data_IF_749077262337
#
_entry.id   IF_749077262337
#
_cell.length_a   1.000
_cell.length_b   1.000
_cell.length_c   1.000
_cell.angle_alpha   90.00
_cell.angle_beta   90.00
_cell.angle_gamma   90.00
#
_symmetry.space_group_name_H-M   'P 1'
#
loop_
_entity.id
_entity.type
_entity.pdbx_description
1 polymer ?
#
# COMPACT_ATOMS: atom_id res chain seq x y z
N UNK A 1 -7.16 12.07 13.73
CA UNK A 1 -6.34 10.89 12.37
C UNK A 1 -6.37 9.68 13.33
N UNK A 2 -6.83 8.86 13.61
CA UNK A 2 -6.70 7.08 14.42
C UNK A 2 -5.92 5.92 13.42
N UNK A 3 -5.28 5.73 13.49
CA UNK A 3 -4.57 4.61 13.08
C UNK A 3 -4.04 3.83 13.87
N UNK A 4 -4.88 3.06 13.75
CA UNK A 4 -4.24 1.62 14.68
C UNK A 4 -3.41 0.03 14.23
N UNK A 5 -2.69 1.07 13.00
CA UNK A 5 -1.61 0.21 12.20
C UNK A 5 -0.38 0.54 12.78
N UNK A 6 -0.02 1.63 12.46
CA UNK A 6 1.19 2.33 12.04
C UNK A 6 2.04 1.77 13.43
N UNK A 7 1.67 1.90 14.66
CA UNK A 7 2.49 1.34 15.82
C UNK A 7 3.39 -0.13 15.59
N UNK A 8 2.43 -1.00 14.39
CA UNK A 8 2.93 -2.47 14.37
C UNK A 8 4.26 -2.02 13.14
N UNK A 9 4.68 -0.81 12.77
CA UNK A 9 5.70 -0.98 12.09
C UNK A 9 6.59 0.15 11.98
N UNK A 10 6.50 1.01 13.12
CA UNK A 10 7.19 1.75 13.76
C UNK A 10 7.59 1.71 15.19
N UNK A 11 8.74 1.21 15.89
CA UNK A 11 8.84 0.91 17.21
C UNK A 11 8.69 2.29 18.01
N UNK A 12 9.19 3.69 17.35
CA UNK A 12 8.83 4.71 18.60
C UNK A 12 7.81 5.95 17.92
N UNK A 13 6.88 6.37 18.88
CA UNK A 13 6.54 7.70 17.84
C UNK A 13 7.69 8.71 18.55
N UNK A 14 7.92 9.25 17.07
CA UNK A 14 8.84 10.47 17.30
C UNK A 14 7.99 11.78 17.61
N UNK A 15 7.97 12.35 18.67
CA UNK A 15 7.53 13.72 18.69
C UNK A 15 8.20 14.41 17.72
N UNK A 16 7.40 15.42 17.27
CA UNK A 16 7.95 16.14 16.15
C UNK A 16 7.38 17.48 16.36
N UNK A 17 7.03 19.00 16.23
CA UNK A 17 7.18 20.55 16.49
C UNK A 17 5.19 19.93 15.74
N UNK A 18 4.37 20.93 16.45
CA UNK A 18 3.36 21.34 15.91
C UNK A 18 2.84 21.44 14.50
N UNK A 19 4.27 22.68 13.80
CA UNK A 19 3.70 22.73 13.08
C UNK A 19 3.80 21.35 11.71
N UNK A 20 4.83 20.23 11.98
CA UNK A 20 4.97 19.22 11.06
C UNK A 20 3.89 18.58 11.56
N UNK A 21 3.55 18.22 12.73
CA UNK A 21 2.43 17.24 13.12
C UNK A 21 1.28 17.67 12.23
N UNK A 22 0.88 19.13 12.54
CA UNK A 22 -0.31 19.67 11.30
C UNK A 22 0.16 19.67 9.81
N UNK A 23 1.15 19.60 9.07
CA UNK A 23 1.20 19.24 7.99
C UNK A 23 1.31 18.04 7.54
N UNK A 24 1.50 16.80 8.28
CA UNK A 24 0.87 15.25 8.65
C UNK A 24 -0.39 15.00 8.60
N UNK A 25 -0.90 15.82 9.05
CA UNK A 25 -2.56 15.45 9.58
C UNK A 25 -3.10 16.17 8.32
N UNK A 26 -2.43 17.29 7.63
CA UNK A 26 -3.53 17.98 6.48
C UNK A 26 -3.32 16.90 4.70
N UNK A 27 -2.13 16.34 5.12
CA UNK A 27 -1.70 15.53 4.08
C UNK A 27 -2.63 14.16 4.32
N UNK A 28 -2.70 13.88 5.31
CA UNK A 28 -3.18 12.56 5.35
C UNK A 28 -4.82 12.81 5.15
N UNK A 29 -5.46 13.98 5.44
CA UNK A 29 -7.23 14.35 5.33
C UNK A 29 -7.47 14.78 3.74
N UNK A 30 -6.37 15.06 3.29
CA UNK A 30 -6.80 15.43 1.62
C UNK A 30 -6.70 13.96 1.51
N UNK A 31 -5.64 13.49 1.29
CA UNK A 31 -5.58 11.79 0.53
C UNK A 31 -6.15 11.47 0.83
N UNK A 32 -7.18 11.23 2.06
CA UNK A 32 -8.26 10.17 2.66
C UNK A 32 -9.64 10.76 2.23
N UNK A 33 -9.54 12.34 1.64
CA UNK A 33 -10.62 12.67 0.82
C UNK A 33 -10.67 12.19 -0.92
N UNK A 34 -9.46 12.35 -1.08
CA UNK A 34 -9.75 12.16 -2.36
C UNK A 34 -9.95 10.62 -2.66
N UNK A 35 -9.61 9.35 -2.27
CA UNK A 35 -9.28 7.87 -1.95
C UNK A 35 -10.81 7.89 -1.27
N UNK A 36 -11.76 8.44 -0.09
CA UNK A 36 -12.99 7.96 -0.73
C UNK A 36 -14.01 8.64 -1.62
N UNK A 37 -13.98 9.76 -2.36
CA UNK A 37 -14.47 10.37 -3.69
C UNK A 37 -14.27 9.57 -4.52
N UNK A 38 -13.08 8.53 -4.53
CA UNK A 38 -12.66 7.59 -6.19
C UNK A 38 -13.45 6.15 -5.54
N UNK A 39 -13.18 6.14 -4.49
CA UNK A 39 -14.10 5.04 -3.74
C UNK A 39 -16.10 5.15 -3.93
N UNK A 40 -16.28 6.25 -3.38
CA UNK A 40 -17.85 6.00 -3.83
C UNK A 40 -18.21 6.35 -5.27
N UNK A 41 -17.24 6.94 -6.23
CA UNK A 41 -17.98 7.30 -7.36
C UNK A 41 -18.20 6.16 -8.02
N UNK A 42 -19.69 6.09 -8.53
CA UNK A 42 -20.47 5.13 -9.40
C UNK A 42 -20.42 5.48 -10.53
N UNK A 43 -19.79 4.26 -11.72
CA UNK A 43 -19.85 5.27 -12.60
C UNK A 43 -21.61 4.49 -13.86
N UNK A 44 -21.96 5.65 -14.03
CA UNK A 44 -23.23 5.90 -15.13
C UNK A 44 -23.82 3.94 -15.41
N UNK A 45 -24.85 4.17 -14.33
CA UNK A 45 -25.71 2.49 -14.25
C UNK A 45 -26.03 2.00 -15.88
N UNK A 46 -25.01 1.94 -17.07
CA UNK A 46 -25.24 1.44 -17.84
C UNK A 46 -25.34 -0.03 -18.20
N UNK A 47 -24.10 -0.60 -17.44
CA UNK A 47 -24.05 -2.10 -17.05
C UNK A 47 -24.21 -2.50 -15.58
N UNK A 48 -24.83 -3.27 -15.06
CA UNK A 48 -25.21 -3.97 -13.80
C UNK A 48 -24.28 -4.69 -12.87
N UNK A 49 -23.00 -3.90 -12.46
CA UNK A 49 -22.28 -4.26 -11.95
C UNK A 49 -21.29 -2.93 -11.17
N UNK A 50 -21.18 -3.18 -10.28
CA UNK A 50 -20.36 -2.26 -8.89
C UNK A 50 -19.12 -2.37 -9.77
N UNK A 51 -18.42 -1.36 -9.88
CA UNK A 51 -17.18 -0.99 -10.89
C UNK A 51 -16.53 -1.93 -9.24
N UNK A 52 -15.12 -2.65 -10.23
CA UNK A 52 -14.61 -3.18 -9.47
C UNK A 52 -13.22 -1.80 -9.48
N UNK A 53 -12.97 -1.51 -8.49
CA UNK A 53 -11.69 -0.13 -8.24
C UNK A 53 -10.50 -0.72 -7.85
N UNK A 54 -9.37 0.29 -8.56
CA UNK A 54 -8.20 -0.52 -8.29
C UNK A 54 -7.22 0.73 -7.60
N UNK A 55 -6.44 0.27 -6.64
CA UNK A 55 -5.44 1.54 -5.90
C UNK A 55 -3.98 0.79 -6.19
N UNK A 56 -3.23 1.70 -6.56
CA UNK A 56 -1.70 1.64 -6.95
C UNK A 56 -0.87 2.60 -6.13
N UNK A 57 -0.70 2.17 -5.12
CA UNK A 57 0.37 3.58 -4.14
C UNK A 57 1.69 2.95 -4.58
N UNK A 58 2.14 3.75 -5.01
CA UNK A 58 3.44 4.20 -5.21
C UNK A 58 4.76 4.67 -4.22
N UNK A 59 5.61 4.05 -3.62
CA UNK A 59 6.64 4.58 -2.48
C UNK A 59 5.56 4.19 -1.28
N UNK A 60 5.17 3.24 -1.24
CA UNK A 60 4.35 2.70 -0.22
C UNK A 60 4.56 3.27 0.72
N UNK A 61 6.37 2.69 1.37
CA UNK A 61 6.42 2.59 2.76
C UNK A 61 5.79 2.17 3.41
N UNK A 62 5.67 2.50 4.94
CA UNK A 62 4.83 1.83 6.18
C UNK A 62 3.43 2.21 5.91
N UNK A 63 2.76 2.50 4.99
CA UNK A 63 1.40 3.14 4.78
C UNK A 63 0.78 2.10 5.29
N UNK A 64 -0.59 2.37 5.75
CA UNK A 64 -1.65 2.03 6.48
C UNK A 64 -2.72 1.99 5.80
N UNK A 65 -3.18 2.63 5.13
CA UNK A 65 -3.81 2.85 4.21
C UNK A 65 -5.13 1.82 3.87
N UNK A 66 -4.30 0.73 3.30
CA UNK A 66 -4.49 -0.47 2.81
C UNK A 66 -6.03 -0.99 3.91
N UNK A 67 -5.24 -1.36 5.31
CA UNK A 67 -5.46 -1.69 6.58
C UNK A 67 -6.53 -1.11 7.11
N UNK A 68 -6.67 0.46 7.26
CA UNK A 68 -7.68 1.21 7.44
C UNK A 68 -8.71 1.45 6.57
N UNK A 69 -8.26 1.05 5.41
CA UNK A 69 -9.89 0.88 4.66
C UNK A 69 -11.04 -0.09 4.59
N UNK A 70 -10.06 -1.80 4.93
CA UNK A 70 -10.35 -3.00 5.17
C UNK A 70 -10.85 -2.57 6.21
N UNK A 71 -10.88 -2.18 7.39
CA UNK A 71 -11.68 -2.25 8.91
C UNK A 71 -13.07 -1.15 8.74
N UNK A 72 -12.78 -0.18 7.58
CA UNK A 72 -14.28 0.92 7.64
C UNK A 72 -14.91 -0.05 6.02
N UNK A 73 -14.49 -1.29 5.99
CA UNK A 73 -15.57 -1.84 4.72
C UNK A 73 -15.49 -1.02 3.55
N UNK A 74 -14.33 -0.02 3.22
CA UNK A 74 -13.95 0.56 1.92
C UNK A 74 -12.90 -0.08 1.13
N UNK A 75 -12.62 -1.57 1.33
CA UNK A 75 -11.94 -1.46 0.52
C UNK A 75 -11.62 -1.92 -0.96
N UNK A 76 -10.64 -1.24 -1.92
CA UNK A 76 -10.94 -1.68 -3.27
C UNK A 76 -11.03 -3.00 -3.73
N UNK A 77 -11.08 -3.47 -4.75
CA UNK A 77 -11.24 -4.88 -4.78
C UNK A 77 -9.79 -5.18 -5.25
N UNK A 78 -8.82 -4.00 -5.73
CA UNK A 78 -7.26 -4.36 -5.82
C UNK A 78 -6.85 -3.19 -4.76
N UNK A 79 -5.98 -3.88 -4.51
CA UNK A 79 -4.87 -2.84 -3.73
C UNK A 79 -3.35 -3.09 -3.63
N UNK A 80 -2.58 -1.98 -4.38
CA UNK A 80 -1.20 -2.63 -4.70
C UNK A 80 -0.26 -1.68 -4.37
N UNK A 81 0.50 -2.14 -3.85
CA UNK A 81 1.75 -1.46 -2.97
C UNK A 81 2.91 -1.47 -3.51
N UNK A 82 3.79 -0.42 -4.25
CA UNK A 82 5.16 -0.90 -4.88
C UNK A 82 5.44 0.41 -3.94
N UNK A 83 6.89 -0.36 -3.83
CA UNK A 83 8.12 0.50 -3.11
C UNK A 83 9.45 0.26 -3.54
N UNK A 84 10.25 1.00 -3.15
CA UNK A 84 12.18 -0.02 -3.35
C UNK A 84 12.70 -1.06 -2.32
N UNK A 85 13.32 -1.91 -3.18
CA UNK A 85 14.01 -2.46 -2.28
C UNK A 85 14.89 -2.17 -1.67
N UNK A 86 14.73 -2.41 -0.20
CA UNK A 86 16.07 -1.63 0.77
C UNK A 86 17.17 -2.09 0.19
N UNK A 87 18.13 -1.37 -0.18
CA UNK A 87 19.29 -1.83 -0.30
C UNK A 87 20.29 -1.55 1.30
N UNK A 88 20.14 -3.24 1.79
CA UNK A 88 21.15 -2.98 2.71
C UNK A 88 22.61 -3.17 2.24
N UNK A 89 23.47 -2.09 2.80
CA UNK A 89 25.07 -2.09 2.47
C UNK A 89 25.20 -2.74 3.14
N UNK A 90 24.96 -3.69 2.75
CA UNK A 90 26.00 -5.05 2.92
C UNK A 90 26.45 -5.86 1.30
N UNK A 91 26.72 -5.32 0.67
CA UNK A 91 27.25 -6.26 -0.67
C UNK A 91 26.49 -5.75 -1.88
N UNK A 92 26.55 -5.32 -3.06
CA UNK A 92 26.79 -5.54 -4.31
C UNK A 92 25.64 -6.45 -4.95
N UNK A 93 25.28 -6.22 -6.49
CA UNK A 93 24.82 -6.20 -7.20
C UNK A 93 22.53 -6.95 -6.76
N UNK A 94 21.90 -6.21 -7.51
CA UNK A 94 20.49 -6.28 -8.22
C UNK A 94 19.79 -5.30 -8.22
N UNK A 95 19.61 -5.47 -9.68
CA UNK A 95 18.46 -4.48 -10.18
C UNK A 95 17.26 -5.00 -10.24
N UNK A 96 16.11 -3.98 -10.55
CA UNK A 96 14.25 -3.66 -10.92
C UNK A 96 13.94 -4.90 -10.28
N UNK A 97 12.17 -4.88 -10.07
CA UNK A 97 11.19 -3.99 -9.96
C UNK A 97 10.21 -4.84 -8.92
N UNK A 98 9.47 -3.95 -8.18
CA UNK A 98 7.91 -4.57 -7.42
C UNK A 98 7.75 -4.71 -6.15
N UNK A 99 8.23 -3.80 -5.22
CA UNK A 99 8.31 -4.46 -3.93
C UNK A 99 7.89 -3.46 -2.93
N UNK A 100 7.20 -4.35 -2.54
CA UNK A 100 6.72 -3.88 -0.62
C UNK A 100 8.15 -3.94 -0.08
N UNK A 101 8.23 -3.58 0.65
CA UNK A 101 9.71 -3.12 1.54
C UNK A 101 9.81 -4.42 1.90
N UNK A 102 10.92 -5.01 1.98
CA UNK A 102 11.07 -6.46 2.40
C UNK A 102 11.08 -6.69 3.93
N UNK A 103 10.83 -5.66 4.90
CA UNK A 103 10.48 -5.51 5.97
C UNK A 103 9.42 -4.95 6.31
N UNK A 104 8.05 -4.61 6.03
CA UNK A 104 6.99 -4.36 5.92
C UNK A 104 6.67 -5.84 5.43
N UNK A 105 6.85 -6.67 4.52
CA UNK A 105 6.43 -8.02 4.49
C UNK A 105 6.95 -8.83 5.20
N UNK A 106 8.30 -8.74 6.06
CA UNK A 106 8.46 -9.79 7.42
C UNK A 106 7.68 -9.31 8.93
N UNK A 107 7.32 -7.82 8.31
CA UNK A 107 5.98 -7.50 9.22
C UNK A 107 4.76 -8.01 9.84
N UNK A 108 4.39 -7.97 8.11
CA UNK A 108 2.87 -8.71 7.90
C UNK A 108 3.15 -10.53 8.05
N UNK A 109 4.19 -11.03 7.98
CA UNK A 109 4.12 -11.85 7.59
C UNK A 109 4.36 -12.52 9.56
N UNK A 110 4.84 -12.14 9.96
CA UNK A 110 5.36 -11.95 11.25
C UNK A 110 3.83 -11.57 12.38
N UNK A 111 3.49 -10.90 12.02
CA UNK A 111 2.04 -10.16 12.84
C UNK A 111 0.87 -10.45 12.55
N UNK A 112 -0.01 -11.65 13.50
CA UNK A 112 -1.29 -11.95 13.32
C UNK A 112 -2.43 -10.99 12.40
N UNK A 113 -2.12 -9.96 13.70
CA UNK A 113 -3.16 -8.72 13.31
C UNK A 113 -3.03 -8.45 11.77
N UNK A 114 -1.97 -8.01 10.99
CA UNK A 114 -2.02 -7.81 9.83
C UNK A 114 -1.77 -8.82 8.64
N UNK A 115 -1.37 -9.90 9.31
CA UNK A 115 -1.79 -11.12 8.10
C UNK A 115 -3.19 -11.84 7.43
N UNK A 116 -4.05 -11.79 9.23
CA UNK A 116 -5.07 -12.34 8.99
C UNK A 116 -6.10 -10.92 8.34
N UNK A 117 -5.74 -9.78 8.16
CA UNK A 117 -6.28 -8.84 6.98
C UNK A 117 -6.04 -8.70 5.52
N UNK A 118 -4.96 -9.87 5.28
CA UNK A 118 -4.02 -9.59 4.19
C UNK A 118 -4.58 -11.24 3.63
N UNK A 119 -5.95 -11.25 2.51
CA UNK A 119 -6.78 -12.15 2.00
C UNK A 119 -5.61 -13.30 1.68
N UNK A 120 -6.18 -14.65 1.37
CA UNK A 120 -5.49 -15.73 1.14
C UNK A 120 -4.88 -15.18 -0.31
N UNK A 121 -5.42 -14.69 -1.29
CA UNK A 121 -5.10 -14.01 -2.50
C UNK A 121 -3.85 -13.68 -2.82
N UNK A 122 -3.46 -12.49 -1.54
CA UNK A 122 -2.51 -11.53 -1.54
C UNK A 122 -0.93 -12.59 -1.88
N UNK A 123 -0.52 -11.69 -2.54
CA UNK A 123 1.00 -12.23 -3.31
C UNK A 123 2.03 -11.09 -3.00
N UNK A 124 2.93 -11.68 -2.38
CA UNK A 124 4.01 -10.83 -1.99
C UNK A 124 5.27 -11.29 -2.65
N UNK A 125 5.81 -10.36 -3.59
CA UNK A 125 6.61 -11.09 -4.73
C UNK A 125 7.61 -10.24 -3.60
N UNK A 126 9.45 -10.77 -3.90
CA UNK A 126 10.53 -10.89 -3.00
C UNK A 126 11.53 -11.28 -4.11
N UNK A 127 11.21 -10.54 -5.36
CA UNK A 127 12.44 -10.63 -6.80
C UNK A 127 12.43 -10.32 -8.20
N UNK A 128 13.10 -9.81 -8.67
CA UNK A 128 13.22 -9.29 -9.92
C UNK A 128 12.51 -10.17 -11.21
N UNK A 129 12.19 -9.52 -11.87
CA UNK A 129 12.17 -10.00 -13.90
C UNK A 129 12.05 -8.28 -14.77
N UNK A 130 13.28 -8.81 -15.46
CA UNK A 130 13.45 -7.29 -16.69
C UNK A 130 11.98 -7.32 -17.22
N UNK A 131 11.57 -6.49 -17.57
CA UNK A 131 10.43 -6.27 -18.84
C UNK A 131 10.40 -5.83 -19.80
N UNK A 132 11.40 -6.82 -21.21
CA UNK A 132 11.31 -6.17 -22.10
C UNK A 132 9.93 -7.27 -22.54
N UNK A 133 9.39 -5.96 -23.16
CA UNK A 133 7.74 -7.04 -24.31
C UNK A 133 8.74 -7.71 -25.32
N UNK A 134 8.10 -8.91 -25.21
CA UNK A 134 7.70 -9.95 -26.43
C UNK A 134 6.38 -8.86 -27.10
N UNK A 135 6.54 -8.53 -28.49
CA UNK A 135 5.71 -8.28 -29.17
C UNK A 135 6.12 -9.77 -29.89
N UNK A 136 4.79 -10.32 -30.41
CA UNK A 136 4.41 -11.06 -30.63
C UNK A 136 4.14 -11.10 -32.21
N UNK A 137 5.82 -11.27 -32.79
CA UNK A 137 5.25 -10.92 -34.29
C UNK A 137 4.35 -12.17 -34.81
N UNK A 138 3.18 -11.52 -35.31
CA UNK A 138 2.66 -12.59 -36.34
C UNK A 138 3.14 -13.18 -37.58
#
# INVERSE_FOLDING_TARGET
>A
MKDDYIHLFVRRPVRRSPIINRGYFARWAALRKLLYQFLSCERDAKEQGHAKKQILSLGAGFDTTYFQLQDEGKAPYIYVELDFKEVQVQNILTNLMGVVTSKKAAIIETCSQLRDKVGATASISRGKHPFLASATNS
#
